data_IF_734314451554
#
_entry.id   IF_734314451554
#
_cell.length_a   1.000
_cell.length_b   1.000
_cell.length_c   1.000
_cell.angle_alpha   90.00
_cell.angle_beta   90.00
_cell.angle_gamma   90.00
#
_symmetry.space_group_name_H-M   'P 1'
#
loop_
_entity.id
_entity.type
_entity.pdbx_description
1 polymer ?
#
# COMPACT_ATOMS: atom_id res chain seq x y z
N UNK A 1 13.33 -6.20 0.62
CA UNK A 1 14.46 -6.42 1.99
C UNK A 1 15.89 -6.57 1.56
N UNK A 2 16.04 -7.28 0.55
CA UNK A 2 17.89 -7.15 0.44
C UNK A 2 18.64 -5.94 0.07
N UNK A 3 18.04 -5.28 -1.02
CA UNK A 3 18.76 -3.68 -1.23
C UNK A 3 18.83 -3.13 -0.28
N UNK A 4 18.13 -3.32 1.06
CA UNK A 4 18.60 -2.63 2.48
C UNK A 4 19.52 -2.84 3.49
N UNK A 5 19.55 -4.58 3.11
CA UNK A 5 20.71 -5.06 3.68
C UNK A 5 21.83 -4.88 3.21
N UNK A 6 22.32 -4.66 1.36
CA UNK A 6 23.04 -4.54 1.41
C UNK A 6 23.78 -2.87 1.34
N UNK A 7 22.68 -1.90 1.49
CA UNK A 7 22.74 -0.56 1.51
C UNK A 7 23.47 -0.08 2.87
N UNK A 8 23.37 -0.85 3.91
CA UNK A 8 23.17 -0.76 5.08
C UNK A 8 24.80 -1.38 5.38
N UNK A 9 25.35 -3.08 5.09
CA UNK A 9 26.49 -3.40 4.80
C UNK A 9 27.56 -2.45 4.23
N UNK A 10 26.99 -1.80 3.09
CA UNK A 10 27.96 -0.84 2.21
C UNK A 10 28.28 0.63 2.41
N UNK A 11 27.68 0.96 3.94
CA UNK A 11 27.09 2.26 4.41
C UNK A 11 26.70 3.19 3.06
N UNK A 12 26.09 3.20 2.40
CA UNK A 12 25.45 3.90 1.37
C UNK A 12 24.16 3.45 0.80
N UNK A 13 23.66 4.53 0.57
CA UNK A 13 22.15 5.13 -0.21
C UNK A 13 21.66 3.77 -0.93
N UNK A 14 20.63 3.53 -0.38
CA UNK A 14 19.61 2.69 -1.16
C UNK A 14 19.79 2.88 -2.77
N UNK A 15 19.42 3.69 -3.28
CA UNK A 15 19.44 4.24 -4.64
C UNK A 15 21.17 4.04 -5.26
N UNK A 16 22.10 4.03 -4.32
CA UNK A 16 23.48 3.61 -5.01
C UNK A 16 24.08 1.84 -5.31
N UNK A 17 23.10 1.52 -4.64
CA UNK A 17 23.02 -0.16 -4.91
C UNK A 17 22.12 -0.69 -5.61
N UNK A 18 21.31 0.20 -6.26
CA UNK A 18 20.00 -0.86 -7.24
C UNK A 18 19.06 0.82 -7.14
N UNK A 19 18.68 1.50 -8.22
CA UNK A 19 17.87 2.42 -8.59
C UNK A 19 16.14 1.44 -8.19
N UNK A 20 15.19 2.34 -7.75
CA UNK A 20 13.47 2.40 -8.22
C UNK A 20 13.25 1.39 -8.86
N UNK A 21 13.50 2.32 -10.29
CA UNK A 21 13.34 2.02 -11.50
C UNK A 21 13.82 0.54 -12.21
N UNK A 22 14.82 0.12 -11.83
CA UNK A 22 15.89 -1.20 -11.84
C UNK A 22 14.83 -2.24 -11.01
N UNK A 23 14.67 -1.86 -9.97
CA UNK A 23 14.13 -2.66 -9.19
C UNK A 23 12.32 -2.97 -9.68
N UNK A 24 12.21 -2.39 -10.05
CA UNK A 24 10.60 -2.63 -10.38
C UNK A 24 10.88 -3.44 -11.44
N UNK A 25 11.41 -3.20 -13.06
CA UNK A 25 11.87 -3.99 -13.75
C UNK A 25 12.31 -5.56 -13.40
N UNK A 26 13.42 -5.27 -12.49
CA UNK A 26 13.54 -6.45 -12.17
C UNK A 26 12.62 -7.22 -11.69
N UNK A 27 11.76 -7.26 -10.82
CA UNK A 27 10.92 -7.35 -10.57
C UNK A 27 9.77 -8.13 -11.21
N UNK A 28 9.50 -7.74 -12.55
CA UNK A 28 9.15 -7.79 -13.71
C UNK A 28 9.29 -8.81 -14.59
N UNK A 29 10.46 -8.62 -14.99
CA UNK A 29 11.08 -8.84 -16.62
C UNK A 29 12.05 -9.97 -16.09
N UNK A 30 12.97 -10.21 -14.75
CA UNK A 30 13.84 -11.13 -14.97
C UNK A 30 13.70 -12.14 -14.45
N UNK A 31 14.09 -13.38 -14.40
CA UNK A 31 14.12 -14.86 -13.83
C UNK A 31 15.77 -15.45 -14.35
N UNK A 32 16.69 -14.79 -14.81
CA UNK A 32 17.52 -15.61 -14.99
C UNK A 32 18.63 -14.10 -15.08
N UNK A 33 19.89 -14.69 -14.74
CA UNK A 33 21.28 -13.75 -15.00
C UNK A 33 21.58 -13.38 -16.79
N UNK A 34 20.59 -13.85 -17.77
CA UNK A 34 20.37 -13.29 -19.01
C UNK A 34 19.34 -12.41 -18.96
N UNK A 35 18.77 -12.21 -18.17
CA UNK A 35 17.32 -11.18 -18.39
C UNK A 35 17.99 -9.94 -17.75
N UNK A 36 18.44 -10.35 -16.66
CA UNK A 36 18.93 -9.23 -15.94
C UNK A 36 20.18 -8.13 -16.78
N UNK A 37 20.78 -8.94 -18.07
CA UNK A 37 21.36 -8.18 -18.97
C UNK A 37 20.82 -7.19 -19.47
N UNK A 38 19.30 -7.21 -20.15
CA UNK A 38 18.25 -6.27 -20.52
C UNK A 38 17.92 -4.90 -19.49
N UNK A 39 18.37 -5.34 -18.18
CA UNK A 39 17.91 -3.71 -17.29
C UNK A 39 19.21 -2.86 -17.36
N UNK A 40 18.86 -1.62 -17.59
CA UNK A 40 20.03 -0.78 -17.40
C UNK A 40 20.12 -0.44 -16.46
N UNK A 41 20.82 -1.46 -15.59
CA UNK A 41 21.55 -1.06 -14.20
C UNK A 41 23.37 -0.30 -14.82
N UNK A 42 23.36 0.12 -14.40
CA UNK A 42 24.68 0.83 -14.13
C UNK A 42 25.81 -0.67 -13.90
N UNK A 43 27.34 -0.35 -14.76
CA UNK A 43 27.93 -1.61 -15.16
C UNK A 43 28.59 -2.09 -14.02
N UNK A 44 28.91 -1.04 -12.99
CA UNK A 44 29.94 -1.46 -11.42
C UNK A 44 28.84 -2.82 -10.88
N UNK A 45 27.35 -2.02 -10.03
CA UNK A 45 26.13 -2.02 -10.26
C UNK A 45 25.73 -3.55 -10.40
N UNK A 46 26.05 -3.87 -11.79
CA UNK A 46 25.97 -5.26 -12.45
C UNK A 46 26.85 -6.55 -12.06
N UNK A 47 28.47 -6.02 -12.02
CA UNK A 47 29.34 -6.78 -12.05
C UNK A 47 29.02 -7.27 -10.21
N UNK A 48 28.76 -6.23 -9.48
CA UNK A 48 28.59 -6.63 -7.74
C UNK A 48 27.49 -7.78 -7.57
N UNK A 49 26.31 -7.12 -7.95
CA UNK A 49 25.22 -7.44 -7.69
C UNK A 49 24.41 -8.79 -7.92
N UNK A 50 24.82 -8.90 -9.17
CA UNK A 50 23.92 -10.08 -10.18
C UNK A 50 23.92 -11.16 -9.52
N UNK A 51 24.90 -11.86 -9.16
CA UNK A 51 24.62 -12.95 -8.29
C UNK A 51 23.68 -12.99 -7.65
N UNK A 52 23.76 -11.86 -6.43
CA UNK A 52 22.99 -11.88 -5.31
C UNK A 52 21.43 -11.56 -5.98
N UNK A 53 21.14 -10.84 -6.49
CA UNK A 53 20.08 -10.41 -7.37
C UNK A 53 19.19 -11.61 -7.90
N UNK A 54 19.92 -12.50 -8.19
CA UNK A 54 19.44 -13.80 -9.00
C UNK A 54 19.09 -14.88 -7.67
N UNK A 55 19.74 -14.78 -6.93
CA UNK A 55 19.98 -15.97 -5.48
C UNK A 55 18.79 -14.94 -5.01
N UNK A 56 18.82 -14.22 -4.66
CA UNK A 56 17.25 -13.72 -4.04
C UNK A 56 15.82 -13.97 -4.68
N UNK A 57 16.33 -13.70 -6.14
CA UNK A 57 14.75 -14.19 -7.06
C UNK A 57 14.61 -15.40 -6.90
N UNK A 58 15.20 -16.34 -6.90
CA UNK A 58 15.36 -17.55 -7.20
C UNK A 58 15.04 -18.42 -5.59
N UNK A 59 15.29 -17.26 -4.44
CA UNK A 59 15.06 -17.89 -2.66
C UNK A 59 13.41 -17.69 -2.91
N UNK A 60 13.12 -16.35 -3.14
CA UNK A 60 11.64 -15.76 -3.11
C UNK A 60 10.36 -16.73 -3.78
N UNK A 61 10.27 -17.48 -2.70
CA UNK A 61 8.89 -18.31 -3.13
C UNK A 61 7.90 -17.86 -2.66
N UNK A 62 6.57 -16.96 -3.88
CA UNK A 62 5.67 -16.32 -3.30
C UNK A 62 4.97 -17.58 -2.61
N UNK A 63 5.02 -16.52 -1.46
CA UNK A 63 4.36 -17.15 0.09
C UNK A 63 2.53 -17.21 -0.41
N UNK A 64 2.20 -19.09 -0.39
CA UNK A 64 0.71 -18.99 -0.37
C UNK A 64 -0.44 -18.48 0.15
N UNK A 65 -0.21 -17.14 1.27
CA UNK A 65 -0.91 -16.41 2.00
C UNK A 65 -0.72 -14.84 1.63
N UNK A 66 0.30 -14.75 0.34
CA UNK A 66 0.72 -13.64 -0.12
C UNK A 66 -0.94 -12.88 -0.66
N UNK A 67 -1.24 -11.79 0.25
CA UNK A 67 -2.46 -10.58 0.06
C UNK A 67 -2.10 -10.03 -1.16
N UNK A 68 -3.31 -10.35 -2.10
CA UNK A 68 -3.08 -9.00 -3.28
C UNK A 68 -2.61 -7.42 -2.89
N UNK A 69 -1.88 -6.95 -3.62
CA UNK A 69 -2.11 -4.89 -3.41
C UNK A 69 -3.36 -4.55 -4.06
N UNK A 70 -4.63 -4.23 -2.78
CA UNK A 70 -5.50 -3.75 -3.05
C UNK A 70 -5.61 -2.47 -3.41
N UNK A 71 -6.41 -1.73 -3.22
CA UNK A 71 -6.68 -0.03 -3.36
C UNK A 71 -8.12 0.30 -3.10
N UNK A 72 -8.52 1.51 -2.94
CA UNK A 72 -9.69 1.81 -2.46
C UNK A 72 -10.66 1.96 -3.64
N UNK A 73 -9.62 1.82 -4.98
CA UNK A 73 -10.36 2.11 -6.34
C UNK A 73 -10.72 0.80 -6.80
N UNK A 74 -10.50 -0.21 -6.04
CA UNK A 74 -10.81 -2.17 -6.39
C UNK A 74 -12.31 -2.66 -5.89
N UNK A 75 -12.59 -1.58 -5.02
CA UNK A 75 -13.59 -1.80 -4.37
C UNK A 75 -14.92 -0.67 -4.96
N UNK A 76 -16.00 -1.58 -4.94
CA UNK A 76 -17.09 -1.06 -5.70
C UNK A 76 -17.66 0.32 -5.02
N UNK A 77 -17.29 1.56 -5.67
CA UNK A 77 -18.44 2.37 -4.82
C UNK A 77 -16.75 2.84 -4.62
N UNK A 78 -16.02 2.51 -4.19
CA UNK A 78 -15.11 2.65 -3.14
C UNK A 78 -14.15 4.38 -2.83
N UNK A 79 -14.65 4.62 -4.51
CA UNK A 79 -13.92 6.47 -4.95
C UNK A 79 -14.76 7.31 -3.96
N UNK A 80 -16.44 6.69 -4.63
CA UNK A 80 -17.18 7.73 -4.01
C UNK A 80 -17.82 7.79 -2.76
N UNK A 81 -17.56 6.38 -1.97
CA UNK A 81 -17.51 6.22 -0.84
C UNK A 81 -16.55 6.51 -0.04
N UNK A 82 -15.11 6.91 -0.30
CA UNK A 82 -14.37 7.98 0.51
C UNK A 82 -14.64 9.86 0.34
N UNK A 83 -15.16 10.36 -1.04
CA UNK A 83 -15.11 11.71 -0.76
C UNK A 83 -16.88 11.49 -0.43
N UNK A 84 -17.86 10.99 0.37
CA UNK A 84 -19.14 11.01 1.28
C UNK A 84 -18.21 10.90 2.42
N UNK A 85 -17.77 9.97 2.61
CA UNK A 85 -16.89 9.85 4.08
C UNK A 85 -16.16 11.11 4.26
N UNK A 86 -15.29 11.48 3.45
CA UNK A 86 -14.50 12.79 3.84
C UNK A 86 -15.66 14.09 4.06
N UNK A 87 -16.31 14.26 3.26
CA UNK A 87 -17.33 15.14 3.13
C UNK A 87 -18.47 15.31 4.38
N UNK A 88 -18.58 13.82 5.02
CA UNK A 88 -19.56 13.94 6.38
C UNK A 88 -18.86 14.21 7.70
N UNK A 89 -17.33 13.62 7.54
CA UNK A 89 -16.92 13.73 9.11
C UNK A 89 -16.44 15.34 8.64
N UNK A 90 -16.35 15.96 7.96
CA UNK A 90 -16.11 17.56 7.95
C UNK A 90 -16.98 18.76 8.52
N UNK A 91 -18.36 17.94 7.97
CA UNK A 91 -20.08 18.28 8.53
C UNK A 91 -19.77 18.10 10.10
N UNK A 92 -19.61 16.27 10.53
CA UNK A 92 -19.61 15.99 11.84
C UNK A 92 -18.71 16.85 12.81
N UNK A 93 -17.30 17.64 12.16
CA UNK A 93 -16.49 17.86 13.02
C UNK A 93 -17.32 19.33 13.48
N UNK A 94 -17.73 20.18 12.05
CA UNK A 94 -18.21 21.42 12.37
C UNK A 94 -19.35 21.50 13.56
N UNK A 95 -20.50 20.49 13.42
CA UNK A 95 -21.93 20.17 14.19
C UNK A 95 -21.06 19.83 15.71
N UNK A 96 -19.88 19.74 15.47
CA UNK A 96 -19.83 19.28 17.22
C UNK A 96 -18.47 20.42 17.64
N UNK A 97 -18.09 21.30 16.75
CA UNK A 97 -17.20 22.20 17.20
C UNK A 97 -15.63 21.89 17.22
N UNK A 98 -15.35 20.74 16.59
CA UNK A 98 -14.21 20.74 16.24
C UNK A 98 -13.38 21.24 15.15
N UNK A 99 -12.20 21.02 15.28
CA UNK A 99 -11.09 21.30 14.09
C UNK A 99 -11.13 20.16 13.05
N UNK A 100 -11.16 20.83 11.70
CA UNK A 100 -11.57 19.65 10.69
C UNK A 100 -9.99 18.93 10.62
N UNK A 101 -8.92 19.44 10.67
CA UNK A 101 -7.41 18.55 11.33
C UNK A 101 -7.70 17.83 11.97
N UNK A 102 -8.55 17.33 12.87
CA UNK A 102 -8.61 16.32 13.64
C UNK A 102 -9.17 15.03 13.32
N UNK A 103 -9.88 15.53 12.13
CA UNK A 103 -10.89 14.29 11.69
C UNK A 103 -9.41 14.14 10.57
N UNK A 104 -9.74 12.02 10.34
CA UNK A 104 -9.06 11.02 9.64
C UNK A 104 -8.40 12.19 8.23
N UNK A 105 -6.83 12.08 8.11
CA UNK A 105 -6.10 12.32 7.18
C UNK A 105 -6.95 11.67 5.82
N UNK A 106 -7.11 11.84 4.82
CA UNK A 106 -7.07 11.13 3.56
C UNK A 106 -6.43 9.50 3.43
N UNK A 107 -5.44 9.56 3.77
CA UNK A 107 -5.06 8.44 3.81
C UNK A 107 -5.28 7.59 4.96
N UNK A 108 -5.52 7.79 6.05
CA UNK A 108 -6.20 7.31 7.24
C UNK A 108 -7.65 6.78 6.73
N UNK A 109 -8.55 7.24 6.11
CA UNK A 109 -9.31 7.37 5.55
C UNK A 109 -9.42 5.93 4.37
N UNK A 110 -8.72 6.04 3.82
CA UNK A 110 -8.36 5.14 2.83
C UNK A 110 -8.21 3.57 3.67
N UNK A 111 -6.98 4.01 4.51
CA UNK A 111 -7.23 2.50 5.33
C UNK A 111 -7.77 1.95 6.16
N UNK A 112 -8.91 2.67 6.38
CA UNK A 112 -10.06 2.71 7.32
C UNK A 112 -11.14 1.87 6.31
N UNK A 113 -11.28 2.09 4.77
CA UNK A 113 -11.87 1.71 4.23
C UNK A 113 -11.73 0.41 3.71
N UNK A 114 -10.37 0.01 3.34
CA UNK A 114 -9.29 -1.08 3.38
C UNK A 114 -9.45 -2.07 3.98
N UNK A 115 -9.42 -1.69 5.81
CA UNK A 115 -9.94 -2.48 6.73
C UNK A 115 -11.03 -3.21 6.39
N UNK A 116 -12.08 -1.99 6.22
CA UNK A 116 -13.45 -2.70 6.36
C UNK A 116 -14.24 -3.67 5.52
N UNK A 117 -13.74 -3.53 4.42
CA UNK A 117 -13.80 -4.20 3.37
C UNK A 117 -13.39 -5.00 2.92
N UNK A 118 -11.81 -5.16 3.58
CA UNK A 118 -10.89 -6.43 3.19
C UNK A 118 -10.17 -7.07 4.32
N UNK A 119 -10.59 -7.83 4.66
CA UNK A 119 -10.48 -9.09 6.15
C UNK A 119 -8.78 -9.32 6.42
N UNK A 120 -8.20 -9.43 5.13
CA UNK A 120 -6.66 -9.34 6.03
C UNK A 120 -6.36 -7.71 6.09
N UNK A 121 -6.83 -6.83 5.36
CA UNK A 121 -6.18 -5.14 5.71
C UNK A 121 -6.29 -5.10 7.31
N UNK A 122 -4.82 -4.56 7.84
CA UNK A 122 -4.96 -4.02 9.11
C UNK A 122 -5.94 -3.04 9.58
N UNK A 123 -6.49 -2.93 10.61
CA UNK A 123 -6.86 -1.73 11.27
C UNK A 123 -5.55 -0.86 11.45
N UNK A 124 -6.32 0.36 10.72
CA UNK A 124 -5.19 1.68 10.91
C UNK A 124 -4.96 2.16 12.49
N UNK A 125 -4.03 2.57 13.04
CA UNK A 125 -3.78 2.67 14.15
C UNK A 125 -4.38 3.87 15.19
N UNK A 126 -4.63 4.65 13.89
CA UNK A 126 -4.97 6.22 14.14
C UNK A 126 -6.46 6.20 14.63
N UNK A 127 -7.50 5.10 13.77
CA UNK A 127 -8.94 4.76 13.91
C UNK A 127 -9.13 3.91 15.32
N UNK A 128 -8.98 4.73 16.47
CA UNK A 128 -9.05 4.54 17.47
C UNK A 128 -9.76 5.49 18.73
N UNK A 129 -10.43 4.91 19.88
CA UNK A 129 -10.84 5.72 20.79
C UNK A 129 -12.20 6.63 20.46
N UNK A 130 -12.52 8.12 20.73
CA UNK A 130 -13.41 8.72 20.63
C UNK A 130 -14.05 9.19 19.15
N UNK A 131 -12.82 8.68 18.27
CA UNK A 131 -12.94 9.32 16.90
C UNK A 131 -13.50 8.39 16.33
N UNK A 132 -13.05 6.98 16.60
CA UNK A 132 -13.50 5.77 16.03
C UNK A 132 -15.28 5.38 16.22
N UNK A 133 -15.67 5.75 17.44
CA UNK A 133 -16.72 5.71 18.32
C UNK A 133 -17.73 7.09 17.31
N UNK A 134 -17.42 8.02 17.19
CA UNK A 134 -18.19 9.12 16.67
C UNK A 134 -18.27 8.88 15.52
N UNK A 135 -17.20 8.26 14.89
CA UNK A 135 -17.51 8.50 12.96
C UNK A 135 -17.31 7.06 12.56
N UNK A 136 -17.98 6.01 13.17
CA UNK A 136 -18.07 4.87 12.57
C UNK A 136 -19.73 4.61 12.21
N UNK A 137 -20.67 5.31 13.22
CA UNK A 137 -22.19 5.31 12.79
C UNK A 137 -22.29 6.23 10.72
N UNK A 138 -21.23 6.99 10.75
CA UNK A 138 -21.42 7.34 9.46
C UNK A 138 -21.17 6.77 8.28
N UNK A 139 -20.05 5.96 8.78
CA UNK A 139 -19.66 4.89 7.47
C UNK A 139 -20.69 4.13 7.28
N UNK A 140 -21.23 3.60 8.95
CA UNK A 140 -22.00 2.21 8.55
C UNK A 140 -23.01 3.59 7.50
N UNK A 141 -23.38 4.19 7.80
CA UNK A 141 -24.82 4.73 7.07
C UNK A 141 -24.27 4.61 5.46
N UNK A 142 -23.27 5.27 5.42
CA UNK A 142 -22.55 5.48 3.75
C UNK A 142 -22.71 3.99 3.57
N UNK A 143 -22.25 3.11 4.08
CA UNK A 143 -22.12 1.96 3.30
C UNK A 143 -23.50 1.19 2.82
N UNK A 144 -24.82 1.21 3.69
CA UNK A 144 -25.98 0.98 3.46
C UNK A 144 -26.35 1.66 2.01
N UNK A 145 -25.82 3.00 1.97
CA UNK A 145 -26.80 4.03 1.08
C UNK A 145 -26.14 3.74 -0.26
N UNK A 146 -24.49 3.58 -0.39
CA UNK A 146 -23.85 3.98 -1.42
C UNK A 146 -23.76 1.84 -2.14
N UNK A 147 -24.14 0.91 -1.55
CA UNK A 147 -23.81 -0.78 -2.15
C UNK A 147 -22.65 -1.09 -2.14
N UNK A 148 -21.70 -0.49 -0.75
CA UNK A 148 -20.25 -0.91 -1.02
C UNK A 148 -19.69 -2.60 -0.64
N UNK A 149 -19.42 -3.12 -1.44
CA UNK A 149 -18.53 -4.56 -1.47
C UNK A 149 -17.49 -4.34 -2.53
N UNK A 150 -16.79 -5.56 -1.87
CA UNK A 150 -15.79 -5.86 -2.69
C UNK A 150 -15.92 -6.60 -4.37
N UNK A 151 -15.65 -6.31 -5.08
CA UNK A 151 -15.72 -6.59 -6.51
C UNK A 151 -15.56 -8.18 -6.42
N UNK A 152 -15.81 -8.93 -6.67
CA UNK A 152 -15.22 -10.53 -6.58
C UNK A 152 -13.72 -10.49 -8.07
N UNK A 153 -12.78 -10.59 -7.01
CA UNK A 153 -11.36 -10.43 -8.17
C UNK A 153 -11.56 -11.26 -9.22
N UNK A 154 -12.48 -11.00 -10.66
CA UNK A 154 -11.57 -11.93 -12.02
C UNK A 154 -10.64 -12.01 -11.99
#
# INVERSE_FOLDING_TARGET
AWRERVARRDDKPKSHVLKDLELMQITTDVESLNDLRNIDMHPSARRRYSDEIIAVIQEQKIPEDCQPVMRVQDINNGRQFLKQAKQQFDTTAEQKGLPVEVMPSKRVLEAIVMHRHIDWYPEPKLWRGWRKTMLTPVLDELEQTLDVFLVDAT
#
